data_IF_895463846296
#
_entry.id   IF_895463846296
#
_cell.length_a   1.000
_cell.length_b   1.000
_cell.length_c   1.000
_cell.angle_alpha   90.00
_cell.angle_beta   90.00
_cell.angle_gamma   90.00
#
_symmetry.space_group_name_H-M   'P 1'
#
loop_
_entity.id
_entity.type
_entity.pdbx_description
1 polymer ?
#
# COMPACT_ATOMS: atom_id res chain seq x y z
N UNK A 1 9.08 27.92 -2.07
CA UNK A 1 8.98 27.57 -0.79
C UNK A 1 8.84 26.42 -1.17
N UNK A 2 9.41 25.16 -1.19
CA UNK A 2 9.26 23.91 -1.89
C UNK A 2 8.89 23.13 -0.82
N UNK A 3 8.03 22.43 -0.95
CA UNK A 3 7.00 21.61 -0.11
C UNK A 3 7.93 20.00 -0.21
N UNK A 4 8.46 19.93 1.19
CA UNK A 4 9.21 18.47 1.21
C UNK A 4 8.37 17.55 1.54
N UNK A 5 6.94 17.46 0.39
CA UNK A 5 6.14 16.96 0.17
C UNK A 5 5.83 15.09 0.57
N UNK A 6 7.33 14.64 -0.48
CA UNK A 6 8.33 13.27 -0.52
C UNK A 6 8.88 12.72 1.00
N UNK A 7 8.90 13.46 1.90
CA UNK A 7 9.55 12.92 3.02
C UNK A 7 7.84 12.72 4.37
N UNK A 8 7.24 13.39 4.18
CA UNK A 8 5.90 13.85 4.87
C UNK A 8 4.97 12.26 4.99
N UNK A 9 4.78 11.93 3.58
CA UNK A 9 3.92 10.62 3.11
C UNK A 9 4.51 9.79 3.56
N UNK A 10 6.17 9.60 3.58
CA UNK A 10 6.45 8.38 4.47
C UNK A 10 6.69 8.10 5.88
N UNK A 11 5.83 8.83 6.42
CA UNK A 11 5.68 9.08 7.55
C UNK A 11 4.36 8.72 8.51
N UNK A 12 4.30 7.26 9.38
CA UNK A 12 2.29 7.58 10.25
C UNK A 12 2.40 8.55 11.23
N UNK A 13 1.54 9.06 11.42
CA UNK A 13 1.12 9.06 12.79
C UNK A 13 0.53 8.24 13.41
N UNK A 14 1.79 8.26 14.96
CA UNK A 14 1.07 7.41 16.04
C UNK A 14 0.16 7.72 17.10
N UNK A 15 -0.58 7.27 17.49
CA UNK A 15 -1.37 7.78 18.90
C UNK A 15 -0.57 8.91 19.70
N UNK A 16 0.75 9.32 19.69
CA UNK A 16 1.33 10.53 20.12
C UNK A 16 1.48 11.45 19.31
N UNK A 17 0.87 11.69 18.49
CA UNK A 17 1.43 12.54 17.27
C UNK A 17 2.43 12.25 16.96
N UNK A 18 3.85 11.08 16.70
CA UNK A 18 5.18 11.37 15.90
C UNK A 18 4.87 10.87 15.17
N UNK A 19 6.13 11.37 14.05
CA UNK A 19 6.18 11.15 12.62
C UNK A 19 7.19 9.98 12.53
N UNK A 20 6.63 8.69 11.92
CA UNK A 20 7.69 7.56 11.91
C UNK A 20 7.67 7.53 10.76
N UNK A 21 8.93 7.14 10.27
CA UNK A 21 9.51 6.20 8.68
C UNK A 21 8.46 4.91 8.47
N UNK A 22 7.82 4.53 7.87
CA UNK A 22 7.75 3.52 7.20
C UNK A 22 9.25 2.51 7.09
N UNK A 23 9.52 1.13 7.63
CA UNK A 23 10.64 0.44 6.61
C UNK A 23 10.44 0.32 5.20
N UNK A 24 10.74 0.29 4.40
CA UNK A 24 10.65 -0.06 2.98
C UNK A 24 12.27 -0.48 2.65
N UNK A 25 12.39 -1.20 1.69
CA UNK A 25 13.27 -2.30 1.23
C UNK A 25 14.08 -1.16 0.25
N UNK A 26 15.80 -1.28 0.68
CA UNK A 26 16.19 -0.04 -0.55
C UNK A 26 16.38 -0.01 -1.74
N UNK A 27 16.02 -0.98 -1.98
CA UNK A 27 15.83 -1.14 -3.66
C UNK A 27 14.20 -0.97 -3.89
N UNK A 28 13.54 -0.69 -3.22
CA UNK A 28 12.18 -0.24 -3.66
C UNK A 28 11.91 1.23 -3.56
N UNK A 29 13.08 1.57 -2.92
CA UNK A 29 13.56 3.09 -2.52
C UNK A 29 14.10 3.91 -3.87
N UNK A 30 15.06 3.30 -4.17
CA UNK A 30 15.63 3.45 -5.07
C UNK A 30 15.49 3.32 -6.11
N UNK A 31 14.60 2.21 -6.80
CA UNK A 31 12.98 2.28 -8.36
C UNK A 31 12.22 3.40 -7.88
N UNK A 32 11.80 3.79 -6.45
CA UNK A 32 11.13 5.04 -6.97
C UNK A 32 11.97 6.07 -6.54
N UNK A 33 13.07 6.33 -6.89
CA UNK A 33 13.42 7.48 -6.91
C UNK A 33 14.03 7.48 -8.11
N UNK A 34 14.31 6.51 -8.77
CA UNK A 34 14.73 6.72 -10.33
C UNK A 34 13.50 6.95 -11.30
N UNK A 35 12.40 6.43 -10.66
CA UNK A 35 10.69 6.80 -11.47
C UNK A 35 10.37 7.92 -11.50
N UNK A 36 10.79 8.66 -10.01
CA UNK A 36 10.67 9.85 -10.18
C UNK A 36 11.56 11.34 -9.90
N UNK A 37 12.55 10.87 -10.98
CA UNK A 37 14.01 12.02 -11.08
C UNK A 37 13.32 12.54 -12.61
N UNK A 38 13.55 13.60 -12.57
CA UNK A 38 12.98 14.49 -13.51
C UNK A 38 13.67 14.15 -15.15
N UNK A 39 14.49 13.05 -14.90
CA UNK A 39 15.27 12.65 -16.57
C UNK A 39 14.79 11.51 -16.63
N UNK A 40 14.39 10.58 -15.84
CA UNK A 40 13.88 9.32 -16.27
C UNK A 40 12.24 9.87 -16.32
N UNK A 41 11.78 10.79 -15.80
CA UNK A 41 10.23 11.43 -16.04
C UNK A 41 9.93 12.22 -17.70
N UNK A 42 10.87 12.33 -18.59
CA UNK A 42 11.24 12.25 -20.09
C UNK A 42 11.24 11.56 -20.50
N UNK A 43 11.48 10.22 -20.14
CA UNK A 43 12.20 8.90 -20.75
C UNK A 43 10.88 8.12 -20.64
N UNK A 44 9.72 8.10 -19.29
CA UNK A 44 8.86 7.99 -18.90
C UNK A 44 7.70 8.19 -20.48
N UNK A 45 7.84 8.90 -20.58
CA UNK A 45 6.58 9.63 -22.04
C UNK A 45 6.57 8.76 -23.05
N UNK A 46 7.63 7.29 -22.73
CA UNK A 46 7.19 5.88 -23.59
C UNK A 46 6.52 4.84 -23.21
N UNK A 47 5.86 5.53 -22.16
CA UNK A 47 5.82 4.23 -20.84
C UNK A 47 6.21 2.55 -21.03
N UNK A 48 8.23 2.71 -21.75
CA UNK A 48 8.74 1.59 -21.82
C UNK A 48 9.22 1.24 -20.20
N UNK A 49 9.49 2.15 -19.24
CA UNK A 49 9.07 2.02 -17.82
C UNK A 49 8.44 0.98 -17.41
N UNK A 50 7.34 1.99 -17.24
CA UNK A 50 5.95 1.41 -16.76
C UNK A 50 5.49 -0.11 -17.33
N UNK A 51 5.99 -0.35 -18.70
CA UNK A 51 5.55 -1.75 -19.14
C UNK A 51 7.08 -2.75 -18.36
N UNK A 52 8.43 -2.50 -17.97
CA UNK A 52 9.43 -3.09 -17.76
C UNK A 52 8.84 -3.62 -16.44
N UNK A 53 8.26 -2.43 -16.08
CA UNK A 53 7.58 -2.52 -13.95
C UNK A 53 6.40 -3.98 -14.25
N UNK A 54 5.72 -3.52 -15.30
CA UNK A 54 4.59 -4.61 -15.06
C UNK A 54 5.37 -6.03 -15.59
N UNK A 55 5.79 -6.09 -16.40
CA UNK A 55 6.00 -7.36 -16.58
C UNK A 55 7.10 -7.86 -15.40
N UNK A 56 8.12 -7.20 -14.57
CA UNK A 56 8.80 -8.10 -13.50
C UNK A 56 7.70 -8.49 -11.86
N UNK A 57 6.37 -7.31 -11.93
CA UNK A 57 5.29 -8.02 -11.43
C UNK A 57 4.79 -9.04 -11.52
N UNK A 58 4.07 -9.25 -12.90
CA UNK A 58 4.16 -10.52 -12.98
C UNK A 58 4.73 -11.44 -13.14
N UNK A 59 6.42 -12.15 -13.74
CA UNK A 59 7.08 -12.90 -13.17
C UNK A 59 6.79 -12.79 -11.43
N UNK A 60 7.48 -11.90 -10.51
CA UNK A 60 7.13 -12.21 -9.49
C UNK A 60 6.15 -12.80 -8.93
N UNK A 61 4.88 -12.52 -9.25
CA UNK A 61 3.82 -13.27 -8.85
C UNK A 61 3.84 -14.85 -8.88
N UNK A 62 4.28 -14.84 -10.25
CA UNK A 62 4.38 -16.42 -10.48
C UNK A 62 5.73 -17.02 -9.49
N UNK A 63 6.36 -16.45 -9.18
CA UNK A 63 7.57 -16.94 -8.50
C UNK A 63 7.30 -17.19 -7.27
N UNK A 64 6.18 -16.44 -6.57
CA UNK A 64 5.55 -16.52 -5.00
C UNK A 64 4.82 -17.76 -5.15
N UNK A 65 4.11 -17.97 -6.25
CA UNK A 65 2.97 -19.06 -6.64
C UNK A 65 4.06 -20.96 -6.18
N UNK A 66 5.23 -20.45 -6.19
CA UNK A 66 5.70 -21.68 -6.58
C UNK A 66 6.46 -22.17 -5.16
N UNK A 67 6.62 -23.66 -5.05
CA UNK A 67 7.34 -23.92 -3.56
C UNK A 67 8.44 -23.65 -2.97
N UNK A 68 9.03 -22.77 -3.56
CA UNK A 68 10.60 -22.40 -3.36
C UNK A 68 10.73 -21.05 -2.75
N UNK A 69 9.36 -20.40 -2.80
CA UNK A 69 8.82 -19.05 -2.64
C UNK A 69 8.95 -19.29 -1.18
N UNK A 70 8.58 -20.48 -0.29
CA UNK A 70 8.00 -20.47 1.24
C UNK A 70 9.66 -20.00 1.77
N UNK A 71 10.61 -20.38 1.30
CA UNK A 71 11.95 -19.27 1.89
C UNK A 71 11.79 -18.07 2.65
N UNK A 72 11.23 -17.55 1.80
CA UNK A 72 11.22 -16.02 1.77
C UNK A 72 10.22 -15.40 3.39
N UNK A 73 9.28 -16.00 3.12
CA UNK A 73 7.97 -16.04 4.46
C UNK A 73 8.94 -15.59 6.01
N UNK A 74 9.84 -16.12 6.04
CA UNK A 74 10.32 -15.90 7.32
C UNK A 74 11.31 -14.26 7.25
N UNK A 75 11.99 -14.56 6.52
CA UNK A 75 12.65 -13.01 6.26
C UNK A 75 11.79 -12.11 6.16
N UNK A 76 10.27 -11.98 5.39
CA UNK A 76 9.39 -11.14 5.04
C UNK A 76 8.69 -11.32 6.69
N UNK A 77 8.49 -12.21 7.46
CA UNK A 77 7.90 -11.88 8.87
C UNK A 77 9.11 -11.09 9.68
N UNK A 78 10.16 -11.14 9.90
CA UNK A 78 10.70 -10.52 10.80
C UNK A 78 11.23 -9.06 10.12
N UNK A 79 11.12 -8.52 8.90
CA UNK A 79 11.31 -7.74 8.25
C UNK A 79 10.33 -6.07 8.32
N UNK A 80 8.93 -7.27 8.40
CA UNK A 80 7.76 -6.54 8.58
C UNK A 80 7.18 -6.42 9.88
N UNK A 81 7.63 -7.20 10.90
CA UNK A 81 7.46 -7.67 12.31
C UNK A 81 6.30 -7.94 12.67
N UNK A 82 5.96 -9.16 11.22
CA UNK A 82 4.06 -9.27 11.69
C UNK A 82 3.86 -10.24 12.95
N UNK A 83 2.74 -10.18 13.14
CA UNK A 83 2.22 -10.50 14.77
C UNK A 83 1.51 -11.82 13.94
N UNK A 84 2.24 -12.86 14.16
CA UNK A 84 1.34 -13.97 13.78
C UNK A 84 0.90 -14.91 14.24
N UNK A 85 0.78 -14.44 15.76
CA UNK A 85 -0.24 -14.90 16.44
C UNK A 85 -1.64 -14.77 16.00
N UNK A 86 -1.88 -13.62 14.90
CA UNK A 86 -3.30 -13.12 15.06
C UNK A 86 -4.07 -14.05 13.62
N UNK A 87 -3.28 -14.72 13.29
CA UNK A 87 -3.32 -15.60 11.91
C UNK A 87 -3.82 -16.77 12.43
N UNK A 88 -4.69 -17.79 11.74
CA UNK A 88 -5.16 -19.09 11.87
C UNK A 88 -4.14 -20.19 11.84
N UNK A 89 -3.13 -19.95 10.64
CA UNK A 89 -2.24 -20.51 10.93
C UNK A 89 -0.78 -19.50 11.34
N UNK A 90 -0.57 -19.95 13.00
CA UNK A 90 0.59 -18.71 13.25
C UNK A 90 1.79 -19.53 13.09
N UNK A 91 2.58 -21.10 12.68
CA UNK A 91 3.53 -21.11 12.20
C UNK A 91 3.93 -21.01 10.57
N UNK A 92 4.79 -20.18 10.36
CA UNK A 92 5.30 -19.62 8.87
C UNK A 92 5.89 -20.73 8.28
N UNK A 93 6.05 -21.91 8.54
CA UNK A 93 6.07 -23.55 7.90
C UNK A 93 5.30 -23.85 7.50
N UNK A 94 3.81 -23.50 8.00
CA UNK A 94 2.80 -24.21 7.45
C UNK A 94 2.12 -23.74 6.24
N UNK A 95 2.51 -22.76 5.55
CA UNK A 95 2.23 -21.91 3.90
C UNK A 95 3.17 -23.02 2.94
N UNK A 96 2.45 -23.09 2.42
CA UNK A 96 3.05 -23.73 0.95
C UNK A 96 4.07 -23.28 0.20
N UNK A 97 3.36 -21.60 0.41
CA UNK A 97 4.09 -20.85 -0.70
C UNK A 97 3.79 -19.56 -0.51
N UNK A 98 4.40 -18.39 -0.48
CA UNK A 98 4.59 -17.09 -0.37
C UNK A 98 3.13 -16.63 -0.82
N UNK A 99 2.53 -17.15 -1.93
CA UNK A 99 1.11 -16.40 -1.95
C UNK A 99 0.00 -16.93 -1.19
N UNK A 100 0.51 -18.18 -0.69
CA UNK A 100 -0.63 -18.63 0.44
C UNK A 100 -0.54 -17.71 2.04
N UNK A 101 0.66 -17.65 1.56
CA UNK A 101 1.27 -16.66 3.21
C UNK A 101 0.80 -15.31 2.73
N UNK A 102 0.21 -14.71 2.00
CA UNK A 102 -0.07 -13.49 1.25
C UNK A 102 -1.46 -13.56 1.68
N UNK A 103 -2.35 -14.19 1.36
CA UNK A 103 -3.87 -14.44 1.25
C UNK A 103 -4.40 -15.07 2.39
N UNK A 104 -3.29 -15.35 3.34
CA UNK A 104 -3.59 -16.03 5.01
C UNK A 104 -4.97 -15.37 5.23
N UNK A 105 -5.47 -16.29 5.91
CA UNK A 105 -6.98 -16.34 7.11
C UNK A 105 -6.53 -15.75 8.46
N UNK A 106 -7.43 -14.17 8.88
CA UNK A 106 -7.21 -14.25 10.11
C UNK A 106 -7.47 -14.64 11.24
N UNK A 107 -7.33 -15.30 12.65
CA UNK A 107 -8.48 -15.98 13.50
C UNK A 107 -9.71 -15.53 13.66
N UNK A 108 -10.91 -16.06 14.23
CA UNK A 108 -11.83 -15.37 14.20
C UNK A 108 -11.52 -14.45 15.82
N UNK A 109 -12.47 -13.32 15.63
CA UNK A 109 -12.50 -12.71 16.42
C UNK A 109 -11.02 -11.88 17.02
N UNK A 110 -10.15 -12.09 15.60
CA UNK A 110 -8.75 -11.01 15.89
C UNK A 110 -9.11 -9.68 15.82
N UNK A 111 -10.09 -9.43 14.81
CA UNK A 111 -10.69 -7.76 14.07
C UNK A 111 -12.47 -7.87 14.35
N UNK A 112 -12.66 -7.72 15.81
CA UNK A 112 -13.67 -7.52 16.11
C UNK A 112 -14.26 -5.95 15.88
N UNK A 113 -15.87 -6.43 15.03
CA UNK A 113 -16.69 -5.23 14.57
C UNK A 113 -16.71 -4.54 15.60
N UNK A 114 -16.65 -2.46 15.64
CA UNK A 114 -17.49 -2.06 16.15
C UNK A 114 -18.24 -1.35 15.83
N UNK A 115 -19.15 -1.73 16.96
CA UNK A 115 -20.96 -1.14 17.17
C UNK A 115 -21.29 -1.48 15.25
N UNK A 116 -21.52 -2.92 15.53
CA UNK A 116 -22.43 -3.64 14.46
C UNK A 116 -23.52 -2.96 13.52
N UNK A 117 -24.28 -2.40 15.10
CA UNK A 117 -26.00 -2.24 14.98
C UNK A 117 -26.44 -0.98 14.95
N UNK A 118 -25.18 -0.09 15.18
CA UNK A 118 -25.16 1.25 14.57
C UNK A 118 -25.22 1.73 12.96
N UNK A 119 -25.81 2.07 12.31
CA UNK A 119 -26.26 2.63 10.65
C UNK A 119 -24.91 3.79 11.09
N UNK A 120 -24.84 4.54 12.33
CA UNK A 120 -24.45 6.12 11.86
C UNK A 120 -22.70 5.71 12.29
N UNK A 121 -22.13 4.59 12.31
CA UNK A 121 -20.54 4.13 12.79
C UNK A 121 -20.21 3.58 11.25
N UNK A 122 -19.25 3.91 11.40
CA UNK A 122 -18.52 3.79 9.60
C UNK A 122 -16.76 2.93 10.66
N UNK A 123 -16.50 1.72 9.80
CA UNK A 123 -15.45 0.59 9.93
C UNK A 123 -14.86 0.44 9.04
N UNK A 124 -12.89 0.44 9.20
CA UNK A 124 -12.33 0.72 7.98
C UNK A 124 -12.61 -0.89 7.46
N UNK A 125 -12.37 -1.14 6.60
CA UNK A 125 -12.24 -2.12 5.50
C UNK A 125 -11.26 -3.35 5.74
N UNK A 126 -10.18 -2.01 5.90
CA UNK A 126 -8.98 -3.17 5.94
C UNK A 126 -7.80 -2.28 6.09
N UNK A 127 -7.07 -3.38 7.39
CA UNK A 127 -5.69 -3.58 8.20
C UNK A 127 -5.01 -2.20 7.47
N UNK A 128 -4.74 -0.78 7.59
CA UNK A 128 -4.22 0.30 6.92
C UNK A 128 -4.17 1.49 7.86
N UNK A 129 -3.08 1.82 7.39
CA UNK A 129 -3.48 3.61 8.00
C UNK A 129 -4.49 4.85 6.70
N UNK A 130 -5.47 4.74 7.92
CA UNK A 130 -6.87 5.74 7.12
C UNK A 130 -5.98 7.23 7.37
N UNK A 131 -5.94 7.73 5.76
CA UNK A 131 -5.86 9.52 6.53
C UNK A 131 -7.43 9.65 6.03
N UNK A 132 -8.07 10.78 7.30
CA UNK A 132 -9.48 11.44 7.17
C UNK A 132 -9.13 12.62 6.60
N UNK A 133 -10.03 13.52 5.87
CA UNK A 133 -9.97 14.72 5.92
C UNK A 133 -11.95 14.91 6.15
N UNK A 134 -12.14 16.21 6.94
CA UNK A 134 -13.33 16.81 7.18
C UNK A 134 -14.36 17.14 5.85
N UNK A 135 -13.87 17.39 4.77
CA UNK A 135 -14.32 17.88 3.41
C UNK A 135 -13.93 17.21 2.45
N UNK A 136 -14.68 16.86 1.06
CA UNK A 136 -13.87 16.66 -0.37
C UNK A 136 -13.21 18.13 -0.93
N UNK A 137 -13.15 18.71 -0.70
CA UNK A 137 -12.57 19.79 -0.86
C UNK A 137 -10.74 19.95 -0.43
N UNK A 138 -10.71 19.46 0.84
CA UNK A 138 -9.49 19.25 1.51
C UNK A 138 -9.07 17.71 0.87
N UNK A 139 -9.70 17.13 0.49
CA UNK A 139 -9.19 15.34 0.17
C UNK A 139 -9.15 15.60 -1.45
N UNK A 140 -9.07 16.36 -1.97
CA UNK A 140 -8.44 17.31 -3.58
C UNK A 140 -7.32 17.41 -3.34
N UNK A 141 -6.68 18.30 -2.41
CA UNK A 141 -5.24 19.16 -1.99
C UNK A 141 -4.29 18.05 -1.67
N UNK A 142 -4.35 16.81 -1.43
CA UNK A 142 -3.25 16.18 -0.91
C UNK A 142 -3.16 14.79 -1.37
N UNK A 143 -2.39 14.86 -3.00
CA UNK A 143 -2.44 13.50 -3.23
C UNK A 143 -1.03 13.51 -4.01
N UNK A 144 -0.89 12.53 -3.97
CA UNK A 144 1.09 11.45 -3.77
C UNK A 144 1.01 12.37 -5.49
N UNK A 145 2.46 12.69 -5.52
CA UNK A 145 2.48 13.38 -7.21
C UNK A 145 1.49 14.32 -8.11
N UNK A 146 1.18 15.29 -7.66
CA UNK A 146 2.02 16.57 -8.21
C UNK A 146 0.84 16.97 -9.52
N UNK A 147 -0.36 16.20 -9.77
CA UNK A 147 -1.56 16.33 -11.08
C UNK A 147 -2.73 16.49 -9.91
N UNK A 148 -3.60 17.79 -10.36
CA UNK A 148 -5.26 17.75 -9.97
C UNK A 148 -5.28 16.57 -10.21
N UNK A 149 -6.29 16.08 -8.59
CA UNK A 149 -6.64 14.78 -8.68
C UNK A 149 -8.41 15.49 -8.79
N UNK A 150 -9.38 14.53 -9.90
CA UNK A 150 -10.53 15.14 -10.11
C UNK A 150 -11.12 14.03 -9.85
N UNK A 151 -13.05 14.15 -9.30
CA UNK A 151 -13.60 12.56 -8.76
C UNK A 151 -13.95 12.54 -10.54
N UNK A 152 -14.12 12.80 -11.44
CA UNK A 152 -14.08 12.16 -12.88
C UNK A 152 -13.37 10.98 -13.64
N UNK A 153 -11.50 11.86 -12.88
CA UNK A 153 -10.67 10.46 -13.44
C UNK A 153 -10.34 9.35 -12.10
N UNK A 154 -10.94 9.80 -10.90
CA UNK A 154 -10.62 8.62 -9.88
C UNK A 154 -12.17 7.47 -10.36
N UNK A 155 -13.35 7.96 -10.96
CA UNK A 155 -14.41 6.95 -11.30
C UNK A 155 -14.13 6.63 -12.24
N UNK A 156 -13.24 7.29 -13.30
CA UNK A 156 -12.84 6.49 -14.73
C UNK A 156 -14.23 7.24 -15.65
N UNK A 157 -15.13 8.19 -15.17
CA UNK A 157 -16.69 8.27 -15.41
C UNK A 157 -16.81 9.76 -15.79
N UNK A 158 -17.08 10.28 -17.62
CA UNK A 158 -16.81 11.24 -18.17
C UNK A 158 -18.11 12.07 -18.27
N UNK A 159 -18.87 11.61 -17.72
CA UNK A 159 -20.36 11.53 -17.28
C UNK A 159 -20.56 12.40 -16.51
N UNK A 160 -19.68 12.52 -14.98
CA UNK A 160 -19.52 13.31 -14.18
C UNK A 160 -18.77 14.82 -14.30
N UNK A 161 -19.75 15.91 -14.04
CA UNK A 161 -18.96 16.84 -13.88
C UNK A 161 -18.47 17.49 -12.18
N UNK A 162 -16.98 17.41 -12.07
CA UNK A 162 -16.62 18.06 -10.95
C UNK A 162 -17.42 19.63 -10.38
N UNK A 163 -18.13 19.19 -9.55
CA UNK A 163 -18.62 20.33 -8.40
C UNK A 163 -17.58 20.62 -7.70
#
# INVERSE_FOLDING_TARGET
MGYNLGNELANSFTQTGRYIREQQPLMEKLKLLLLFNPLTEWLDTTHVVRLYMHREREKSGREEGTPASQQQINTFVDFYRIKMDDFELSDTGAYSTFEDFFVRAHKPGSRPIVAEDNPCSAVVVADSRVVVYDTVQQSKKLWITGLDFSITNMLMDNGLRDI
#
